data_IF_233894623547
#
_entry.id   IF_233894623547
#
_cell.length_a   1.000
_cell.length_b   1.000
_cell.length_c   1.000
_cell.angle_alpha   90.00
_cell.angle_beta   90.00
_cell.angle_gamma   90.00
#
_symmetry.space_group_name_H-M   'P 1'
#
loop_
_entity.id
_entity.type
_entity.pdbx_description
1 polymer ?
#
# COMPACT_ATOMS: atom_id res chain seq x y z
N UNK A 1 16.53 -8.40 25.05
CA UNK A 1 16.56 -6.61 25.47
C UNK A 1 15.66 -6.61 26.25
N UNK A 2 16.25 -5.74 27.36
CA UNK A 2 15.75 -5.47 28.38
C UNK A 2 15.04 -3.81 28.29
N UNK A 3 13.92 -3.55 29.11
CA UNK A 3 12.95 -2.30 28.67
C UNK A 3 13.27 -1.43 28.56
N UNK A 4 14.72 -0.46 29.16
CA UNK A 4 15.22 0.40 28.97
C UNK A 4 16.32 0.43 27.62
N UNK A 5 16.60 -0.46 27.29
CA UNK A 5 17.62 -0.92 25.75
C UNK A 5 16.31 -0.66 24.50
N UNK A 6 15.45 -1.41 24.88
CA UNK A 6 14.01 -1.30 23.99
C UNK A 6 13.57 0.42 23.65
N UNK A 7 13.39 0.86 24.85
CA UNK A 7 12.84 2.45 24.98
C UNK A 7 13.74 3.24 24.23
N UNK A 8 14.85 3.25 24.34
CA UNK A 8 16.33 4.11 23.70
C UNK A 8 15.86 3.40 22.13
N UNK A 9 15.93 2.40 21.64
CA UNK A 9 15.97 1.81 20.29
C UNK A 9 15.11 2.29 19.52
N UNK A 10 13.46 2.03 20.80
CA UNK A 10 12.30 3.17 19.78
C UNK A 10 12.53 4.27 19.33
N UNK A 11 12.83 4.84 20.25
CA UNK A 11 13.31 6.25 20.40
C UNK A 11 13.91 6.73 19.06
N UNK A 12 15.10 5.76 18.83
CA UNK A 12 16.27 6.34 17.68
C UNK A 12 15.67 5.72 16.27
N UNK A 13 14.96 5.13 16.13
CA UNK A 13 14.53 4.26 14.92
C UNK A 13 12.95 5.76 14.87
N UNK A 14 12.17 5.61 15.74
CA UNK A 14 11.22 6.75 15.39
C UNK A 14 11.63 8.34 15.03
N UNK A 15 13.09 8.68 16.16
CA UNK A 15 13.52 9.81 15.17
C UNK A 15 14.45 10.02 13.87
N UNK A 16 14.82 8.71 13.45
CA UNK A 16 15.60 8.11 12.07
C UNK A 16 14.28 8.57 11.17
N UNK A 17 13.12 7.64 11.53
CA UNK A 17 11.68 7.94 10.52
C UNK A 17 11.23 8.77 10.18
N UNK A 18 10.99 9.82 11.26
CA UNK A 18 10.49 11.05 11.35
C UNK A 18 11.67 12.12 10.21
N UNK A 19 13.09 11.94 10.42
CA UNK A 19 13.85 12.94 9.75
C UNK A 19 13.71 12.46 8.15
N UNK A 20 13.44 11.15 7.91
CA UNK A 20 13.77 11.00 6.53
C UNK A 20 12.28 11.27 6.03
N UNK A 21 10.94 10.68 6.66
CA UNK A 21 9.91 10.90 5.80
C UNK A 21 8.78 11.73 6.45
N UNK A 22 9.03 12.79 7.32
CA UNK A 22 8.32 13.90 8.25
C UNK A 22 7.27 12.85 8.70
N UNK A 23 7.37 11.89 8.72
CA UNK A 23 6.15 11.31 9.75
C UNK A 23 6.66 9.82 10.32
N UNK A 24 5.48 9.33 11.21
CA UNK A 24 6.60 7.91 11.36
C UNK A 24 5.01 6.94 12.30
N UNK A 25 5.13 5.97 11.56
CA UNK A 25 3.89 5.08 12.07
C UNK A 25 4.35 3.81 13.13
N UNK A 26 3.24 3.08 13.68
CA UNK A 26 3.69 1.63 14.55
C UNK A 26 4.82 0.62 13.81
N UNK A 27 3.81 0.27 12.26
CA UNK A 27 4.89 -0.44 11.71
C UNK A 27 6.47 0.33 11.15
N UNK A 28 6.73 1.15 11.08
CA UNK A 28 8.37 1.81 11.60
C UNK A 28 8.60 1.62 12.20
N UNK A 29 8.19 1.62 13.52
CA UNK A 29 9.05 1.17 14.64
C UNK A 29 8.97 -0.38 14.77
N UNK A 30 8.36 -1.15 14.62
CA UNK A 30 8.66 -2.54 14.61
C UNK A 30 8.94 -3.14 13.72
N UNK A 31 9.47 -2.27 12.37
CA UNK A 31 10.66 -3.04 11.24
C UNK A 31 11.82 -2.88 12.09
N UNK A 32 11.64 -1.61 12.53
CA UNK A 32 13.19 -0.88 12.43
C UNK A 32 13.69 -1.56 14.06
N UNK A 33 13.10 -1.68 15.29
CA UNK A 33 13.56 -2.73 16.58
C UNK A 33 13.95 -4.07 16.05
N UNK A 34 13.45 -4.70 15.12
CA UNK A 34 13.41 -6.12 14.28
C UNK A 34 12.10 -6.91 14.92
N UNK A 35 11.00 -6.25 15.30
CA UNK A 35 9.57 -7.00 15.49
C UNK A 35 8.92 -7.62 13.99
N UNK A 36 9.25 -6.72 13.25
CA UNK A 36 8.57 -7.35 12.07
C UNK A 36 9.93 -7.32 10.64
N UNK A 37 9.33 -8.12 9.64
CA UNK A 37 10.08 -8.29 8.80
C UNK A 37 8.82 -7.60 7.56
N UNK A 38 10.19 -7.12 6.04
CA UNK A 38 9.15 -6.50 5.28
C UNK A 38 8.01 -7.65 4.53
N UNK A 39 8.55 -8.66 4.66
CA UNK A 39 7.97 -9.97 3.88
C UNK A 39 6.69 -10.26 4.90
N UNK A 40 6.59 -10.25 6.31
CA UNK A 40 5.08 -10.27 7.07
C UNK A 40 3.97 -9.06 6.76
N UNK A 41 4.88 -7.80 6.46
CA UNK A 41 3.80 -6.68 5.66
C UNK A 41 2.97 -6.92 4.74
N UNK A 42 3.97 -7.76 3.81
CA UNK A 42 3.47 -8.16 2.49
C UNK A 42 2.40 -9.37 2.32
N UNK A 43 2.21 -10.47 3.06
CA UNK A 43 1.88 -11.30 3.64
C UNK A 43 0.35 -10.58 4.09
N UNK A 44 0.51 -10.24 5.15
CA UNK A 44 -0.44 -9.43 5.71
C UNK A 44 -1.24 -8.46 4.97
N UNK A 45 -0.80 -7.86 4.03
CA UNK A 45 -1.46 -6.57 3.69
C UNK A 45 -2.17 -7.38 2.33
N UNK A 46 -1.86 -8.56 1.86
CA UNK A 46 -2.18 -9.43 0.95
C UNK A 46 -3.56 -10.29 1.53
N UNK A 47 -3.68 -10.38 2.50
CA UNK A 47 -4.67 -10.99 3.76
C UNK A 47 -4.44 -12.75 4.21
N UNK A 48 -2.91 -12.78 3.73
CA UNK A 48 -2.45 -14.41 4.13
C UNK A 48 -2.07 -14.14 5.87
N UNK A 49 -2.44 -13.26 6.70
CA UNK A 49 -2.16 -13.12 7.89
C UNK A 49 -3.71 -12.65 8.16
N UNK A 50 -4.07 -12.85 9.20
CA UNK A 50 -5.64 -12.32 9.64
C UNK A 50 -5.23 -11.38 10.07
N UNK A 51 -4.43 -10.91 11.24
CA UNK A 51 -3.85 -10.18 11.99
C UNK A 51 -2.60 -9.72 12.30
N UNK A 52 -1.96 -8.39 11.95
CA UNK A 52 -0.74 -8.18 12.34
C UNK A 52 0.41 -8.96 13.02
N UNK A 53 -0.05 -8.54 14.59
CA UNK A 53 0.38 -9.46 15.75
C UNK A 53 0.87 -10.56 15.93
N UNK A 54 -0.27 -11.01 14.97
CA UNK A 54 0.37 -12.72 14.61
C UNK A 54 1.72 -13.62 14.28
N UNK A 55 2.20 -12.19 13.04
CA UNK A 55 4.04 -12.59 12.63
C UNK A 55 4.52 -11.73 13.41
N UNK A 56 4.29 -11.07 14.44
CA UNK A 56 5.50 -10.40 15.03
C UNK A 56 6.24 -10.96 16.22
N UNK A 57 7.49 -10.57 15.50
CA UNK A 57 8.44 -11.64 16.63
C UNK A 57 8.90 -11.71 17.84
N UNK A 58 7.78 -11.11 18.52
CA UNK A 58 8.08 -10.54 20.02
C UNK A 58 6.82 -11.14 20.65
N UNK A 59 6.58 -11.03 22.28
CA UNK A 59 5.94 -11.75 22.94
C UNK A 59 4.77 -10.12 23.22
N UNK A 60 3.58 -10.33 23.78
CA UNK A 60 2.62 -8.91 23.69
C UNK A 60 3.12 -8.59 24.81
N UNK A 61 3.83 -8.56 26.04
CA UNK A 61 4.07 -7.35 26.59
C UNK A 61 5.16 -6.61 26.26
N UNK A 62 6.25 -7.36 25.24
CA UNK A 62 7.76 -6.31 24.50
C UNK A 62 6.63 -6.05 23.81
N UNK A 63 5.54 -5.61 22.63
CA UNK A 63 4.66 -5.11 22.08
C UNK A 63 4.26 -3.89 22.41
N UNK A 64 3.27 -4.12 23.44
CA UNK A 64 2.89 -3.02 24.39
C UNK A 64 3.61 -1.96 24.62
N UNK A 65 4.70 -2.06 25.69
CA UNK A 65 6.01 -1.49 26.08
C UNK A 65 6.49 -1.05 24.52
N UNK A 66 6.55 -1.48 23.36
CA UNK A 66 6.93 -1.08 22.38
C UNK A 66 6.37 0.23 22.48
N UNK A 67 5.06 -0.60 21.72
CA UNK A 67 3.93 0.56 21.69
C UNK A 67 3.59 1.96 22.25
N UNK A 68 3.55 1.69 23.76
CA UNK A 68 3.42 2.76 25.02
C UNK A 68 4.64 3.62 24.73
N UNK A 69 5.63 3.49 24.40
CA UNK A 69 7.17 3.61 24.67
C UNK A 69 7.01 5.09 23.38
N UNK A 70 6.85 4.27 22.14
CA UNK A 70 6.37 5.21 20.84
C UNK A 70 5.42 6.38 21.11
N UNK A 71 4.06 6.24 21.93
CA UNK A 71 3.31 6.95 21.73
C UNK A 71 3.56 8.19 22.89
N UNK A 72 4.50 7.61 23.36
CA UNK A 72 4.96 8.95 24.48
C UNK A 72 6.16 9.53 24.40
N UNK A 73 6.73 9.43 23.35
CA UNK A 73 8.00 9.94 22.61
C UNK A 73 7.25 11.02 21.61
N UNK A 74 6.10 10.44 21.08
CA UNK A 74 5.35 11.10 19.90
C UNK A 74 4.49 12.52 20.41
N UNK A 75 4.07 12.12 21.93
CA UNK A 75 3.51 13.16 22.58
C UNK A 75 4.50 14.25 23.06
N UNK A 76 5.30 13.86 23.14
CA UNK A 76 6.62 14.54 24.20
C UNK A 76 6.71 15.92 22.83
N UNK A 77 7.54 15.09 21.77
CA UNK A 77 7.38 15.75 20.24
C UNK A 77 6.71 16.44 19.92
N UNK A 78 5.19 16.90 20.58
CA UNK A 78 4.17 17.39 19.81
C UNK A 78 3.53 17.15 18.62
N UNK A 79 3.97 15.98 18.40
CA UNK A 79 3.27 15.22 16.87
C UNK A 79 1.98 15.37 16.27
N UNK A 80 1.54 15.29 15.49
CA UNK A 80 0.19 15.55 14.79
C UNK A 80 -0.56 14.29 14.72
N UNK A 81 -1.42 13.66 15.05
CA UNK A 81 -1.94 12.36 14.71
C UNK A 81 -2.54 12.53 13.84
N UNK A 82 -2.77 11.65 12.70
CA UNK A 82 -3.46 11.31 11.74
C UNK A 82 -3.32 9.66 11.72
N UNK A 83 -4.82 8.95 11.28
CA UNK A 83 -5.36 8.09 11.27
C UNK A 83 -5.47 7.95 9.36
N UNK A 84 -4.89 6.32 8.91
CA UNK A 84 -4.49 5.99 8.12
C UNK A 84 -5.26 4.66 8.15
N UNK A 85 -6.05 4.60 7.12
CA UNK A 85 -6.84 3.45 6.14
C UNK A 85 -5.97 2.04 5.98
N UNK A 86 -6.31 0.93 6.73
CA UNK A 86 -5.26 -0.24 6.22
C UNK A 86 -6.31 -1.05 5.65
N UNK A 87 -6.33 -0.87 4.21
CA UNK A 87 -7.86 -1.85 3.66
C UNK A 87 -7.54 -3.21 2.59
N UNK A 88 -8.01 -4.25 3.09
CA UNK A 88 -7.88 -5.30 1.61
C UNK A 88 -8.65 -5.08 1.27
N UNK A 89 -8.48 -4.68 -0.49
CA UNK A 89 -9.48 -4.91 -1.41
C UNK A 89 -9.95 -6.29 -2.09
N UNK A 90 -11.09 -6.71 -2.05
CA UNK A 90 -12.19 -7.82 -2.55
C UNK A 90 -12.64 -7.65 -3.61
N UNK A 91 -12.48 -8.62 -4.47
CA UNK A 91 -13.53 -8.17 -5.09
C UNK A 91 -15.11 -7.86 -5.49
N UNK A 92 -15.46 -8.05 -4.46
CA UNK A 92 -16.62 -7.40 -3.63
C UNK A 92 -16.66 -6.54 -2.57
N UNK A 93 -15.63 -6.47 -2.14
CA UNK A 93 -15.90 -5.44 -0.69
C UNK A 93 -14.32 -5.45 -0.59
N UNK A 94 -14.41 -4.07 0.60
CA UNK A 94 -13.37 -3.54 1.15
C UNK A 94 -13.32 -4.26 2.49
N UNK A 95 -12.43 -4.63 3.02
CA UNK A 95 -12.22 -5.11 4.67
C UNK A 95 -11.22 -4.18 5.39
N UNK A 96 -11.21 -4.11 6.32
CA UNK A 96 -10.14 -3.45 7.56
C UNK A 96 -9.10 -4.27 7.54
N UNK A 97 -8.02 -4.21 7.35
CA UNK A 97 -7.10 -5.26 7.97
C UNK A 97 -6.76 -4.81 9.06
N UNK A 98 -6.89 -5.64 10.18
CA UNK A 98 -6.83 -5.77 11.82
C UNK A 98 -5.31 -5.99 11.60
N UNK A 99 -4.71 -5.00 13.03
CA UNK A 99 -3.73 -5.07 13.72
C UNK A 99 -3.42 -6.42 14.74
N UNK A 100 -4.24 -6.27 15.73
CA UNK A 100 -4.44 -6.90 16.84
C UNK A 100 -5.03 -8.23 16.78
N UNK A 101 -4.98 -9.53 17.66
CA UNK A 101 -5.68 -10.63 17.66
C UNK A 101 -7.00 -10.41 18.58
N UNK A 102 -7.10 -8.86 19.45
CA UNK A 102 -8.34 -8.80 20.13
C UNK A 102 -9.43 -8.26 19.18
N UNK A 103 -8.95 -7.36 18.51
CA UNK A 103 -9.59 -6.16 17.33
C UNK A 103 -10.01 -5.19 17.98
N UNK A 104 -9.65 -5.06 19.36
CA UNK A 104 -9.88 -3.79 20.17
C UNK A 104 -9.91 -2.20 20.25
N UNK A 105 -10.82 -1.60 19.50
CA UNK A 105 -10.74 -0.40 18.62
C UNK A 105 -9.57 0.74 19.62
N UNK A 106 -9.02 0.77 20.50
CA UNK A 106 -8.31 1.59 21.08
C UNK A 106 -6.70 1.28 20.42
N UNK A 107 -6.52 0.17 20.37
CA UNK A 107 -5.36 -0.92 19.71
C UNK A 107 -5.33 -0.78 18.46
N UNK A 108 -6.35 -0.89 18.02
CA UNK A 108 -6.51 -0.84 16.04
C UNK A 108 -6.13 0.50 15.58
N UNK A 109 -7.02 1.36 16.30
CA UNK A 109 -6.33 3.05 16.27
C UNK A 109 -5.03 3.41 16.55
N UNK A 110 -4.57 2.81 17.53
CA UNK A 110 -3.25 3.06 17.97
C UNK A 110 -2.36 2.57 17.03
N UNK A 111 -2.62 1.11 16.26
CA UNK A 111 -1.73 1.22 15.29
C UNK A 111 -1.81 2.08 13.73
N UNK A 112 -2.97 2.35 13.80
CA UNK A 112 -3.66 3.12 12.36
C UNK A 112 -2.86 4.46 12.04
N UNK A 113 -2.92 5.03 13.79
CA UNK A 113 -2.00 6.45 13.75
C UNK A 113 -0.94 6.63 13.10
N UNK A 114 -0.81 7.49 12.50
CA UNK A 114 0.45 8.21 12.09
C UNK A 114 0.82 9.11 12.64
N UNK A 115 1.96 9.48 13.26
CA UNK A 115 2.40 10.97 13.17
C UNK A 115 3.14 11.49 12.75
N UNK A 116 2.46 12.99 12.20
CA UNK A 116 3.52 13.59 11.45
C UNK A 116 4.02 14.95 12.31
N UNK A 117 4.92 15.43 11.51
CA UNK A 117 6.16 16.45 11.90
C UNK A 117 5.13 17.85 11.46
N UNK A 118 5.22 18.58 12.81
CA UNK A 118 4.44 19.53 12.78
C UNK A 118 4.85 20.75 12.47
N UNK A 119 6.31 20.95 11.61
CA UNK A 119 7.01 22.02 11.35
C UNK A 119 6.70 21.32 9.56
N UNK A 120 5.44 20.38 8.96
CA UNK A 120 5.16 20.38 7.61
C UNK A 120 4.49 21.63 7.04
N UNK A 121 4.75 22.47 6.00
CA UNK A 121 3.78 23.36 5.62
C UNK A 121 2.19 22.78 5.37
N UNK A 122 1.44 23.68 5.49
CA UNK A 122 -0.02 23.11 5.68
C UNK A 122 -0.78 22.07 4.19
N UNK A 123 -0.10 22.25 2.83
CA UNK A 123 0.12 21.98 1.90
C UNK A 123 0.83 20.26 1.96
N UNK A 124 2.24 20.42 2.68
CA UNK A 124 2.84 18.99 2.43
C UNK A 124 1.97 18.52 3.80
N UNK A 125 1.37 18.33 4.80
CA UNK A 125 0.73 17.85 5.54
C UNK A 125 -0.30 17.52 5.38
N UNK A 126 -1.18 18.25 4.62
CA UNK A 126 -2.53 17.57 3.42
C UNK A 126 -2.41 16.55 2.59
N UNK A 127 -1.02 16.98 1.72
CA UNK A 127 -1.11 15.53 0.96
C UNK A 127 -0.13 15.22 1.41
N UNK A 128 0.02 14.82 2.34
CA UNK A 128 0.66 13.00 3.30
C UNK A 128 -0.67 12.53 3.71
N UNK A 129 -1.70 13.29 4.61
CA UNK A 129 -2.48 12.63 4.81
C UNK A 129 -3.84 12.37 3.72
N UNK A 130 -3.85 13.16 2.34
CA UNK A 130 -4.53 12.53 1.06
C UNK A 130 -3.94 11.30 0.38
N UNK A 131 -2.49 11.00 1.29
CA UNK A 131 -1.91 9.88 0.70
C UNK A 131 -2.30 8.50 1.66
N UNK A 132 -2.23 9.01 2.74
CA UNK A 132 -2.39 8.32 3.95
C UNK A 132 -3.81 7.48 3.85
N UNK A 133 -4.93 8.49 2.91
CA UNK A 133 -6.31 7.84 3.11
C UNK A 133 -6.88 7.59 1.52
N UNK A 134 -5.16 7.46 0.78
CA UNK A 134 -6.05 6.85 -0.47
C UNK A 134 -5.50 5.68 -0.82
N UNK A 135 -6.47 4.87 -1.04
CA UNK A 135 -5.94 3.21 -1.11
C UNK A 135 -4.87 2.53 -1.62
N UNK A 136 -4.10 1.49 -1.60
CA UNK A 136 -3.48 0.91 -2.34
C UNK A 136 -4.02 1.03 -3.63
N UNK A 137 -3.00 0.91 -4.80
CA UNK A 137 -3.11 0.76 -6.05
C UNK A 137 -3.50 -0.65 -6.24
N UNK A 138 -4.40 -0.30 -7.03
CA UNK A 138 -4.34 -2.21 -7.54
C UNK A 138 -3.66 -2.80 -8.70
N UNK A 139 -3.11 -3.67 -8.17
CA UNK A 139 -1.89 -4.03 -9.21
C UNK A 139 -2.28 -5.40 -9.79
N UNK A 140 -2.17 -5.24 -11.21
CA UNK A 140 -2.44 -6.53 -12.21
C UNK A 140 -1.05 -6.51 -12.76
N UNK A 141 -1.08 -8.38 -12.88
CA UNK A 141 0.46 -8.47 -13.57
C UNK A 141 0.28 -9.01 -14.90
N UNK A 142 1.30 -8.55 -15.79
CA UNK A 142 1.39 -9.23 -17.36
C UNK A 142 2.32 -10.37 -17.14
N UNK A 143 1.86 -11.94 -17.42
CA UNK A 143 2.49 -13.01 -16.97
C UNK A 143 3.64 -13.60 -17.68
N UNK A 144 4.42 -13.97 -17.38
CA UNK A 144 5.47 -14.76 -18.10
C UNK A 144 5.23 -16.14 -18.79
N UNK A 145 4.25 -16.77 -17.98
CA UNK A 145 4.30 -18.98 -17.98
C UNK A 145 2.75 -18.55 -18.03
N UNK A 146 1.91 -19.55 -19.06
CA UNK A 146 0.81 -19.61 -18.30
C UNK A 146 -0.09 -19.81 -17.18
N UNK A 147 -1.10 -19.53 -16.98
CA UNK A 147 -1.73 -20.19 -15.62
C UNK A 147 -3.12 -20.18 -16.12
N UNK A 148 -3.41 -20.54 -14.77
CA UNK A 148 -5.42 -20.39 -14.94
C UNK A 148 -6.14 -19.96 -13.79
N UNK A 149 -7.34 -19.51 -14.59
CA UNK A 149 -8.29 -18.62 -13.52
C UNK A 149 -8.60 -19.51 -11.93
N UNK A 150 -8.43 -19.47 -11.06
CA UNK A 150 -8.57 -19.96 -9.85
C UNK A 150 -10.20 -19.91 -9.80
N UNK A 151 -11.06 -18.78 -10.34
CA UNK A 151 -12.47 -19.08 -9.97
C UNK A 151 -13.50 -19.47 -10.88
N UNK A 152 -12.97 -19.04 -12.67
CA UNK A 152 -13.47 -19.84 -14.04
C UNK A 152 -12.89 -20.61 -14.70
N UNK A 153 -11.53 -20.92 -13.90
CA UNK A 153 -11.01 -22.25 -14.59
C UNK A 153 -10.07 -21.95 -16.31
N UNK A 154 -10.52 -20.40 -16.38
CA UNK A 154 -9.90 -19.95 -17.79
C UNK A 154 -8.59 -19.91 -17.84
N UNK A 155 -8.36 -20.82 -19.17
CA UNK A 155 -6.39 -20.75 -19.50
C UNK A 155 -6.15 -19.31 -19.83
N UNK A 156 -5.02 -18.69 -19.03
CA UNK A 156 -4.38 -17.45 -19.21
C UNK A 156 -2.85 -17.85 -19.35
N UNK A 157 -3.01 -17.66 -21.06
CA UNK A 157 -1.63 -17.51 -21.67
C UNK A 157 -0.66 -17.03 -21.24
N UNK A 158 0.62 -16.73 -21.60
CA UNK A 158 2.15 -15.49 -21.59
C UNK A 158 1.07 -14.21 -21.91
N UNK A 159 1.75 -13.33 -21.79
CA UNK A 159 1.77 -12.18 -21.73
C UNK A 159 0.42 -11.51 -21.47
N UNK A 160 -0.86 -12.77 -20.95
CA UNK A 160 -2.14 -12.05 -20.13
C UNK A 160 -2.23 -11.46 -19.21
N UNK A 161 -2.95 -10.94 -18.92
CA UNK A 161 -3.12 -9.85 -17.73
C UNK A 161 -3.84 -10.80 -16.58
N UNK A 162 -3.14 -10.91 -15.41
CA UNK A 162 -4.08 -11.57 -14.34
C UNK A 162 -3.74 -10.87 -12.64
N UNK A 163 -4.85 -10.48 -12.21
CA UNK A 163 -4.72 -9.91 -10.94
C UNK A 163 -4.87 -11.09 -9.69
N UNK A 164 -3.88 -10.66 -9.14
CA UNK A 164 -3.69 -11.54 -7.70
C UNK A 164 -4.45 -10.94 -6.43
N UNK A 165 -5.37 -12.07 -6.09
CA UNK A 165 -5.85 -11.90 -4.85
C UNK A 165 -6.05 -12.92 -3.83
N UNK A 166 -5.13 -12.68 -2.56
CA UNK A 166 -4.36 -13.00 -1.40
C UNK A 166 -3.04 -14.29 -2.05
N UNK A 167 -3.54 -15.32 -2.44
CA UNK A 167 -3.23 -16.79 -3.31
C UNK A 167 -3.45 -17.22 -4.35
N UNK A 168 -5.06 -16.36 -5.19
CA UNK A 168 -5.73 -16.88 -5.92
C UNK A 168 -5.82 -15.86 -6.93
N UNK A 169 -4.89 -16.45 -8.32
CA UNK A 169 -4.72 -16.06 -9.81
C UNK A 169 -6.04 -15.89 -10.30
N UNK A 170 -6.79 -14.47 -11.28
CA UNK A 170 -7.65 -14.28 -11.15
C UNK A 170 -7.26 -13.40 -12.65
N UNK A 171 -8.28 -13.89 -13.79
CA UNK A 171 -8.44 -12.87 -14.84
C UNK A 171 -9.20 -11.81 -14.47
N UNK A 172 -8.97 -10.97 -15.64
CA UNK A 172 -9.50 -9.43 -15.53
C UNK A 172 -11.35 -9.31 -15.42
N UNK A 173 -11.73 -10.53 -16.21
CA UNK A 173 -13.07 -10.27 -15.49
C UNK A 173 -13.52 -10.87 -14.34
N UNK A 174 -13.05 -12.06 -13.92
CA UNK A 174 -13.47 -12.56 -12.45
C UNK A 174 -13.01 -11.63 -11.19
N UNK A 175 -11.89 -10.75 -11.55
CA UNK A 175 -11.66 -9.56 -11.10
C UNK A 175 -12.19 -8.24 -11.16
N UNK A 176 -13.40 -8.16 -11.89
CA UNK A 176 -14.08 -7.05 -12.79
C UNK A 176 -13.13 -5.66 -13.17
N UNK A 177 -12.42 -6.52 -13.77
CA UNK A 177 -11.33 -5.37 -14.11
C UNK A 177 -11.44 -5.44 -16.37
N UNK A 178 -12.10 -6.04 -16.81
CA UNK A 178 -12.09 -6.45 -18.06
C UNK A 178 -12.23 -5.20 -19.02
N UNK A 179 -13.65 -4.45 -18.24
CA UNK A 179 -13.97 -3.35 -19.02
C UNK A 179 -13.11 -1.97 -18.84
N UNK A 180 -11.74 -2.68 -18.29
CA UNK A 180 -10.65 -1.49 -18.33
C UNK A 180 -9.92 -1.51 -19.54
N UNK A 181 -9.09 -0.72 -20.28
CA UNK A 181 -8.36 -0.39 -21.52
C UNK A 181 -7.06 -0.30 -21.11
N UNK A 182 -6.40 -1.26 -21.97
CA UNK A 182 -4.92 -1.04 -21.16
C UNK A 182 -3.94 0.08 -22.04
N UNK A 183 -4.00 1.54 -21.29
CA UNK A 183 -2.80 2.06 -21.62
C UNK A 183 -1.35 1.96 -21.68
N UNK A 184 -0.47 1.41 -22.63
CA UNK A 184 0.73 1.43 -22.11
C UNK A 184 1.71 2.22 -21.58
N UNK A 185 3.10 2.65 -20.70
CA UNK A 185 3.93 2.89 -20.46
C UNK A 185 4.89 3.78 -21.83
N UNK A 186 4.98 5.36 -21.81
CA UNK A 186 5.41 5.98 -22.65
C UNK A 186 4.98 7.45 -22.71
N UNK A 187 4.39 8.08 -22.79
CA UNK A 187 4.12 9.42 -22.67
C UNK A 187 3.27 9.19 -20.78
N UNK A 188 3.95 10.25 -20.04
CA UNK A 188 3.55 10.10 -18.80
C UNK A 188 2.39 11.14 -18.76
N UNK A 189 2.55 12.27 -19.53
CA UNK A 189 1.09 13.18 -19.24
C UNK A 189 0.14 12.57 -19.70
N UNK A 190 0.23 11.86 -20.70
CA UNK A 190 -1.28 11.08 -21.05
C UNK A 190 -1.65 10.16 -20.02
N UNK A 191 -1.08 9.24 -19.42
CA UNK A 191 -0.30 8.33 -18.04
C UNK A 191 -1.50 9.26 -17.27
N UNK A 192 -0.84 10.16 -16.70
CA UNK A 192 -1.12 10.78 -15.54
C UNK A 192 -2.63 11.64 -15.46
N UNK A 193 -2.88 12.09 -16.62
CA UNK A 193 -4.57 12.34 -17.07
C UNK A 193 -5.17 11.47 -17.16
N UNK A 194 -5.11 10.18 -17.72
CA UNK A 194 -6.36 9.20 -17.76
C UNK A 194 -6.07 8.44 -16.86
N UNK A 195 -5.09 8.31 -15.60
CA UNK A 195 -5.06 7.63 -14.27
C UNK A 195 -5.90 8.97 -13.24
N UNK A 196 -6.42 10.37 -13.81
CA UNK A 196 -6.99 11.22 -12.74
C UNK A 196 -8.57 10.92 -13.54
N UNK A 197 -8.77 11.10 -14.74
CA UNK A 197 -9.77 11.14 -15.12
C UNK A 197 -11.03 9.77 -14.67
N UNK A 198 -9.60 8.61 -14.60
CA UNK A 198 -10.51 7.40 -14.59
C UNK A 198 -11.37 7.12 -13.27
N UNK A 199 -12.63 6.58 -12.83
CA UNK A 199 -13.03 6.37 -11.38
C UNK A 199 -11.98 4.86 -10.66
N UNK A 200 -11.69 3.84 -12.24
CA UNK A 200 -11.33 2.82 -11.52
C UNK A 200 -9.61 2.49 -11.95
N UNK A 201 -9.07 2.53 -11.76
CA UNK A 201 -7.77 1.97 -12.70
C UNK A 201 -6.72 0.55 -11.81
N UNK A 202 -5.53 0.26 -12.64
CA UNK A 202 -5.02 -0.74 -11.86
C UNK A 202 -3.62 -0.31 -12.52
N UNK A 203 -2.31 -0.44 -12.10
CA UNK A 203 -1.46 -0.49 -12.58
C UNK A 203 -1.03 -1.68 -13.32
N UNK A 204 -0.19 -2.20 -14.30
CA UNK A 204 0.50 -3.14 -14.72
C UNK A 204 1.71 -3.07 -14.81
N UNK A 205 1.90 -4.51 -14.23
CA UNK A 205 3.35 -4.94 -14.00
C UNK A 205 4.05 -6.11 -14.28
N UNK A 206 4.94 -5.97 -14.64
CA UNK A 206 6.00 -7.71 -15.26
C UNK A 206 6.91 -7.87 -14.81
N UNK A 207 7.20 -9.01 -14.50
CA UNK A 207 8.73 -9.26 -13.72
C UNK A 207 9.88 -9.15 -15.46
N UNK A 208 11.02 -8.38 -14.79
CA UNK A 208 11.66 -8.54 -15.69
C UNK A 208 13.35 -9.71 -15.29
N UNK A 209 12.95 -10.48 -15.70
CA UNK A 209 14.15 -11.56 -15.60
C UNK A 209 15.47 -11.11 -15.82
N UNK A 210 15.85 -9.95 -16.38
CA UNK A 210 17.49 -9.16 -16.76
C UNK A 210 17.39 -8.51 -14.98
N UNK A 211 16.51 -7.79 -14.66
CA UNK A 211 16.75 -6.75 -13.50
C UNK A 211 16.50 -8.10 -12.08
N UNK A 212 15.99 -9.13 -12.06
CA UNK A 212 15.32 -9.63 -11.17
C UNK A 212 13.90 -8.82 -10.04
N UNK A 213 13.37 -8.06 -10.98
CA UNK A 213 11.91 -7.21 -10.05
C UNK A 213 11.20 -7.07 -10.94
N UNK A 214 9.78 -6.63 -10.64
CA UNK A 214 8.97 -6.05 -11.18
C UNK A 214 8.59 -4.52 -11.82
N UNK A 215 8.65 -4.44 -13.04
CA UNK A 215 8.71 -3.20 -13.55
C UNK A 215 7.48 -2.12 -14.23
N UNK A 216 7.12 -1.72 -13.84
CA UNK A 216 5.58 -0.65 -14.85
C UNK A 216 5.61 -0.95 -15.91
N UNK A 217 4.47 -1.25 -16.75
CA UNK A 217 4.51 -1.79 -18.08
C UNK A 217 2.77 -0.51 -18.49
N UNK A 218 2.16 -0.09 -17.51
CA UNK A 218 1.23 0.81 -17.94
C UNK A 218 -0.20 0.84 -16.70
N UNK A 219 -1.37 1.35 -17.67
CA UNK A 219 -2.19 1.63 -16.76
C UNK A 219 -3.58 0.55 -17.56
N UNK A 220 -3.81 0.19 -16.38
CA UNK A 220 -5.63 -0.08 -17.05
C UNK A 220 -6.23 0.61 -16.69
N UNK A 221 -7.58 1.57 -17.83
CA UNK A 221 -8.23 2.27 -17.14
C UNK A 221 -9.23 2.58 -17.73
N UNK A 222 -10.89 3.74 -17.29
CA UNK A 222 -11.71 3.23 -18.09
C UNK A 222 -11.44 3.81 -19.79
N UNK A 223 -11.88 3.42 -20.52
CA UNK A 223 -11.89 4.05 -21.80
C UNK A 223 -12.38 5.44 -22.32
N UNK A 224 -13.66 5.91 -21.43
CA UNK A 224 -13.49 7.04 -21.65
C UNK A 224 -12.55 7.86 -20.61
N UNK A 225 -12.18 7.53 -19.78
CA UNK A 225 -11.28 8.47 -19.23
C UNK A 225 -9.43 8.61 -20.14
N UNK A 226 -9.23 7.34 -21.02
CA UNK A 226 -8.47 7.49 -21.83
C UNK A 226 -8.85 8.20 -22.74
N UNK A 227 -9.84 8.42 -23.37
CA UNK A 227 -9.94 9.47 -24.71
C UNK A 227 -10.10 10.80 -24.33
N UNK A 228 -10.73 11.07 -23.43
CA UNK A 228 -10.69 12.48 -22.47
C UNK A 228 -9.48 12.91 -22.36
N UNK A 229 -8.14 11.94 -21.87
CA UNK A 229 -6.69 12.23 -21.49
C UNK A 229 -6.18 12.54 -23.01
N UNK A 230 -6.44 11.56 -23.91
CA UNK A 230 -6.09 11.79 -25.74
C UNK A 230 -6.29 13.26 -26.03
N UNK A 231 -8.10 13.91 -25.66
CA UNK A 231 -8.15 14.83 -26.43
C UNK A 231 -7.60 15.91 -25.63
N UNK A 232 -7.37 16.08 -24.02
CA UNK A 232 -6.53 17.47 -23.70
C UNK A 232 -4.90 17.17 -23.94
N UNK A 233 -4.50 15.99 -24.35
CA UNK A 233 -3.28 16.18 -24.65
C UNK A 233 -2.40 16.32 -26.13
N UNK A 234 -3.99 16.01 -27.34
CA UNK A 234 -3.72 16.77 -28.51
C UNK A 234 -4.31 18.31 -28.37
N UNK A 235 -4.69 18.55 -27.47
CA UNK A 235 -4.78 19.91 -27.83
C UNK A 235 -4.13 21.20 -26.94
N UNK A 236 -2.88 20.53 -26.13
CA UNK A 236 -1.78 20.82 -25.89
C UNK A 236 -0.65 20.74 -26.70
N UNK A 237 -0.09 20.29 -27.65
CA UNK A 237 0.94 20.25 -28.61
C UNK A 237 0.37 21.42 -29.79
N UNK A 238 1.54 22.14 -29.48
CA UNK A 238 1.82 23.13 -30.79
C UNK A 238 2.18 22.71 -31.91
N UNK A 239 1.37 22.86 -33.20
CA UNK A 239 1.93 22.42 -34.43
C UNK A 239 2.96 22.40 -34.64
#
# INVERSE_FOLDING_TARGET
>A
MNNKSLDQKVKQVAEKTLHDRNYVCAIDILLGIGYLQPVHIDDWKRGRVPYLEKVICANLSKISYAMKSFRVWARQKGLNPSETSYLLKTQNHSRALQFSKSGDSNIELAYRTHYVSPTLTDKKQQKLKENFEKPAEVVVFSILKDSKCDLCEKELFKDSFLYKEQDKALCLKCAKLDELTFLPAGDAKLTRQAKKHSKTYAVVVRFSRARKRYERQGLLVEESALKQAESENNSEKPA
#
